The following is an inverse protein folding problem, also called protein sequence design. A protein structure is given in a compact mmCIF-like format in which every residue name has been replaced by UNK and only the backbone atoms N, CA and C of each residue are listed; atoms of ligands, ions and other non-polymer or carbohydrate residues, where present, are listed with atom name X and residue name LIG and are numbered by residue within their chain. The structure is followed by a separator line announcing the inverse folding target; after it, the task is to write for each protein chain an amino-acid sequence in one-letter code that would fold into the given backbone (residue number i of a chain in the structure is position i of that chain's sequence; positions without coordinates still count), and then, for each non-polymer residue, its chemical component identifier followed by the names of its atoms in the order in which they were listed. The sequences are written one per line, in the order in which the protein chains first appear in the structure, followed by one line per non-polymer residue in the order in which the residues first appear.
data_IF_122676512751
#
_entry.id   IF_122676512751
#
_cell.length_a   1.000
_cell.length_b   1.000
_cell.length_c   1.000
_cell.angle_alpha   90.00
_cell.angle_beta   90.00
_cell.angle_gamma   90.00
#
_symmetry.space_group_name_H-M   'P 1'
#
loop_
_entity.id
_entity.type
_entity.pdbx_description
1 polymer ?
#
# COMPACT_ATOMS: atom_id res chain seq x y z
N UNK A 1 22.52 31.27 -5.11
CA UNK A 1 21.75 30.55 -4.30
C UNK A 1 22.63 29.40 -4.11
N UNK A 2 22.71 29.12 -3.03
CA UNK A 2 23.05 27.40 -3.27
C UNK A 2 22.44 26.38 -3.55
N UNK A 3 22.64 26.11 -4.78
CA UNK A 3 21.47 25.04 -5.29
C UNK A 3 21.85 23.64 -4.18
N UNK A 4 20.87 22.79 -3.80
CA UNK A 4 20.81 21.75 -3.05
C UNK A 4 21.00 20.96 -3.49
N UNK A 5 22.63 20.01 -3.44
CA UNK A 5 23.10 18.99 -4.35
C UNK A 5 22.68 17.87 -3.88
N UNK A 6 21.85 17.14 -4.04
CA UNK A 6 22.21 15.58 -3.63
C UNK A 6 22.07 14.36 -4.51
N UNK A 7 22.78 14.71 -5.35
CA UNK A 7 23.07 13.57 -6.73
C UNK A 7 23.73 12.61 -6.57
N UNK A 8 23.62 11.42 -6.86
CA UNK A 8 24.22 10.68 -7.16
C UNK A 8 24.22 9.95 -5.21
N UNK A 9 23.33 10.20 -4.48
CA UNK A 9 23.22 9.42 -3.67
C UNK A 9 22.16 8.34 -3.48
N UNK A 10 22.39 7.63 -2.26
CA UNK A 10 21.25 6.92 -1.21
C UNK A 10 20.91 7.67 -0.45
N UNK A 11 19.49 7.70 -0.86
CA UNK A 11 18.55 8.59 -0.16
C UNK A 11 17.32 8.30 0.62
N UNK A 12 17.03 6.92 0.51
CA UNK A 12 16.37 5.48 0.61
C UNK A 12 15.57 6.03 1.88
N UNK A 13 13.70 6.02 1.64
CA UNK A 13 13.12 6.28 3.42
C UNK A 13 13.34 7.72 3.97
N UNK A 14 14.12 8.67 3.10
CA UNK A 14 13.84 10.35 3.80
C UNK A 14 12.85 10.79 3.75
N UNK A 15 12.40 11.65 4.46
CA UNK A 15 11.63 12.60 4.17
C UNK A 15 11.64 14.36 4.13
N UNK A 16 11.01 14.73 3.05
CA UNK A 16 11.01 15.72 2.27
C UNK A 16 9.88 16.52 1.96
N UNK A 17 9.19 16.30 3.22
CA UNK A 17 7.45 16.80 3.33
C UNK A 17 7.68 18.10 3.43
N UNK A 18 6.70 18.94 1.94
CA UNK A 18 7.04 20.32 2.40
C UNK A 18 7.98 21.08 2.97
N UNK A 19 9.13 20.62 1.95
CA UNK A 19 10.10 21.25 1.93
C UNK A 19 10.20 22.20 0.56
N UNK A 20 10.70 23.63 0.21
CA UNK A 20 11.51 23.92 -0.56
C UNK A 20 12.75 23.67 -1.66
N UNK A 21 12.22 22.87 -2.75
CA UNK A 21 13.53 22.34 -3.00
C UNK A 21 13.43 22.78 -4.71
N UNK A 22 13.54 23.84 -5.09
CA UNK A 22 13.68 24.10 -6.39
C UNK A 22 14.73 24.60 -6.83
N UNK A 23 14.92 24.21 -7.77
CA UNK A 23 15.92 23.69 -8.73
C UNK A 23 17.56 22.90 -7.82
N UNK A 24 16.60 21.98 -7.24
CA UNK A 24 17.59 21.08 -6.59
C UNK A 24 17.78 20.14 -7.44
N UNK A 25 19.03 19.48 -7.05
CA UNK A 25 19.88 18.34 -8.17
C UNK A 25 19.73 16.66 -7.19
N UNK A 26 19.10 16.35 -7.77
CA UNK A 26 18.47 14.76 -7.45
C UNK A 26 19.18 13.56 -8.28
N UNK A 27 19.75 14.17 -9.66
CA UNK A 27 19.99 13.51 -10.80
C UNK A 27 20.73 12.10 -9.99
N UNK A 28 20.77 10.98 -10.68
CA UNK A 28 21.10 9.42 -10.56
C UNK A 28 20.93 9.18 -8.98
N UNK A 29 19.84 9.89 -8.39
CA UNK A 29 19.77 9.17 -6.85
C UNK A 29 18.78 8.11 -7.38
N UNK A 30 18.77 7.32 -5.78
CA UNK A 30 18.22 6.46 -5.10
C UNK A 30 17.24 7.19 -4.17
N UNK A 31 15.81 7.22 -4.44
CA UNK A 31 14.99 8.04 -3.91
C UNK A 31 13.49 6.85 -3.53
N UNK A 32 13.93 5.49 -3.72
CA UNK A 32 12.78 4.40 -2.96
C UNK A 32 12.67 4.91 -1.71
N UNK A 33 11.32 5.04 -1.51
CA UNK A 33 10.46 5.18 -0.01
C UNK A 33 10.78 6.49 0.50
N UNK A 34 11.38 7.57 -0.50
CA UNK A 34 10.72 8.92 -0.30
C UNK A 34 9.88 9.35 -0.33
N UNK A 35 9.37 10.40 0.82
CA UNK A 35 8.59 11.00 0.95
C UNK A 35 8.37 12.62 0.93
N UNK A 36 7.91 12.71 -0.57
CA UNK A 36 7.74 14.90 -1.11
C UNK A 36 6.74 15.16 -1.09
N UNK A 37 5.76 14.81 0.01
CA UNK A 37 4.58 14.97 0.04
C UNK A 37 4.55 16.36 0.38
N UNK A 38 3.47 17.45 -0.81
CA UNK A 38 3.46 18.68 -0.17
C UNK A 38 4.71 19.68 -0.93
N UNK A 39 5.62 18.69 -1.37
CA UNK A 39 7.25 20.01 -1.81
C UNK A 39 7.25 20.43 -2.68
N UNK A 40 7.96 21.37 -2.66
CA UNK A 40 8.30 22.31 -3.73
C UNK A 40 9.23 21.97 -4.60
N UNK A 41 9.23 21.50 -5.61
CA UNK A 41 10.21 20.80 -6.31
C UNK A 41 10.30 21.14 -8.12
N UNK A 42 9.85 22.60 -7.82
CA UNK A 42 9.80 23.52 -9.57
C UNK A 42 11.55 23.19 -10.10
N UNK A 43 11.75 23.38 -11.19
CA UNK A 43 12.58 23.00 -11.92
C UNK A 43 13.99 21.66 -11.30
N UNK A 44 13.38 20.94 -10.55
CA UNK A 44 14.43 19.93 -9.67
C UNK A 44 14.56 19.02 -11.14
N UNK A 45 15.90 18.67 -10.60
CA UNK A 45 16.61 17.58 -11.62
C UNK A 45 16.60 16.24 -11.26
N UNK A 46 15.82 15.45 -11.74
CA UNK A 46 15.06 14.00 -11.00
C UNK A 46 15.77 13.17 -12.66
N UNK A 47 16.81 13.61 -13.02
CA UNK A 47 17.50 12.68 -13.99
C UNK A 47 17.93 11.35 -13.82
N UNK A 48 18.17 10.67 -14.10
CA UNK A 48 18.11 9.20 -13.85
C UNK A 48 18.12 8.61 -12.37
N UNK A 49 16.91 8.93 -11.79
CA UNK A 49 16.77 8.60 -10.68
C UNK A 49 16.03 7.13 -10.70
N UNK A 50 16.44 6.73 -9.31
CA UNK A 50 15.09 5.19 -8.90
C UNK A 50 14.40 6.15 -7.84
N UNK A 51 12.75 4.83 -8.25
CA UNK A 51 11.68 5.06 -7.20
C UNK A 51 11.27 3.99 -7.20
N UNK A 52 10.35 4.28 -6.00
CA UNK A 52 9.83 2.48 -5.73
C UNK A 52 9.69 2.72 -4.00
N UNK A 53 9.75 1.23 -3.70
CA UNK A 53 9.66 0.14 -2.40
C UNK A 53 10.60 0.24 -2.15
N UNK A 54 11.30 0.30 -0.85
CA UNK A 54 12.33 -0.37 0.06
C UNK A 54 11.96 -1.72 0.44
N UNK A 55 13.20 -1.94 0.57
CA UNK A 55 12.88 -3.68 1.31
C UNK A 55 12.31 -3.52 2.60
N UNK A 56 13.19 -2.42 3.13
CA UNK A 56 12.26 -1.88 4.68
C UNK A 56 11.05 -1.65 4.41
N UNK A 57 10.62 -1.12 3.77
CA UNK A 57 9.13 -0.45 3.82
C UNK A 57 8.46 -2.16 3.69
N UNK A 58 8.63 -3.25 2.43
CA UNK A 58 8.15 -4.19 2.48
C UNK A 58 8.34 -5.28 3.58
N UNK A 59 9.32 -5.41 4.19
CA UNK A 59 9.74 -6.00 5.61
C UNK A 59 8.83 -5.74 6.53
N UNK A 60 8.63 -3.91 6.89
CA UNK A 60 7.97 -3.48 8.45
C UNK A 60 6.20 -4.26 8.04
N UNK A 61 6.02 -4.09 6.55
CA UNK A 61 4.12 -4.62 6.32
C UNK A 61 4.17 -6.05 6.04
N UNK A 62 5.51 -6.72 6.30
CA UNK A 62 5.57 -8.50 6.34
C UNK A 62 5.16 -8.28 7.83
N UNK A 63 5.88 -7.91 8.97
CA UNK A 63 6.25 -7.83 10.34
C UNK A 63 5.14 -7.38 10.72
N UNK A 64 4.30 -5.83 10.73
CA UNK A 64 2.81 -5.88 10.87
C UNK A 64 2.18 -6.83 10.70
N UNK A 65 2.02 -7.65 9.70
CA UNK A 65 0.74 -8.35 9.22
C UNK A 65 1.26 -9.85 10.21
N UNK A 66 2.32 -10.44 10.35
CA UNK A 66 3.06 -11.54 11.39
C UNK A 66 2.59 -10.83 12.46
N UNK A 67 2.38 -10.01 12.82
CA UNK A 67 2.22 -8.80 14.90
C UNK A 67 0.84 -9.27 14.87
N UNK A 68 0.40 -8.77 13.54
CA UNK A 68 -1.67 -8.92 13.98
C UNK A 68 -1.90 -10.35 13.93
N UNK A 69 -1.25 -11.17 13.07
CA UNK A 69 -1.72 -12.80 13.45
C UNK A 69 -1.42 -13.03 14.80
N UNK A 70 -0.43 -12.78 15.83
CA UNK A 70 0.34 -13.07 16.79
C UNK A 70 -0.81 -12.60 17.66
N UNK A 71 -1.13 -11.27 17.60
CA UNK A 71 -2.33 -10.60 18.55
C UNK A 71 -3.37 -11.19 18.78
N UNK A 72 -3.64 -11.65 17.32
CA UNK A 72 -5.33 -12.54 17.11
C UNK A 72 -5.20 -13.89 18.15
N UNK A 73 -4.02 -14.61 17.80
CA UNK A 73 -3.84 -15.44 19.00
C UNK A 73 -3.75 -15.96 20.23
N UNK A 74 -3.21 -14.66 20.43
CA UNK A 74 -2.74 -14.36 21.65
C UNK A 74 -4.22 -14.19 22.68
N UNK A 75 -5.18 -12.98 22.01
CA UNK A 75 -6.36 -12.88 22.18
C UNK A 75 -7.41 -14.09 22.50
N UNK A 76 -7.07 -15.19 21.22
CA UNK A 76 -7.71 -15.93 21.33
C UNK A 76 -7.55 -16.87 22.58
N UNK A 77 -6.58 -17.12 23.14
CA UNK A 77 -6.25 -17.77 24.18
C UNK A 77 -6.47 -17.18 25.49
N UNK A 78 -6.39 -15.66 25.80
CA UNK A 78 -6.86 -15.15 26.73
C UNK A 78 -8.88 -15.08 26.78
N UNK A 79 -9.37 -15.29 25.62
CA UNK A 79 -10.88 -15.51 25.98
C UNK A 79 -11.12 -16.56 26.17
N UNK A 80 -10.31 -17.92 25.83
CA UNK A 80 -10.62 -19.26 26.13
C UNK A 80 -10.51 -19.52 27.84
N UNK A 81 -9.08 -18.59 28.01
CA UNK A 81 -9.04 -18.87 29.55
C UNK A 81 -9.90 -18.09 30.43
N UNK A 82 -10.90 -16.92 30.05
CA UNK A 82 -11.97 -16.52 30.96
C UNK A 82 -12.65 -17.09 30.30
N UNK A 83 -13.42 -17.30 29.33
CA UNK A 83 -14.45 -18.34 29.32
C UNK A 83 -13.85 -19.90 30.01
N UNK A 84 -13.15 -20.46 30.47
CA UNK A 84 -12.72 -21.53 31.27
C UNK A 84 -13.26 -21.67 32.74
N UNK A 85 -12.98 -20.14 33.42
CA UNK A 85 -13.10 -19.78 34.38
C UNK A 85 -14.73 -19.05 34.70
N UNK A 86 -14.94 -18.76 33.45
CA UNK A 86 -16.77 -18.08 33.56
C UNK A 86 -17.73 -19.76 33.78
N UNK A 87 -16.76 -20.53 32.86
CA UNK A 87 -17.91 -21.89 33.03
C UNK A 87 -17.87 -22.57 34.30
N UNK A 88 -16.82 -22.43 35.21
CA UNK A 88 -16.88 -22.91 36.28
C UNK A 88 -17.59 -21.87 37.16
N UNK A 89 -18.12 -20.86 37.02
CA UNK A 89 -18.99 -20.23 37.73
C UNK A 89 -20.40 -20.04 37.16
N UNK A 90 -21.07 -20.67 36.27
CA UNK A 90 -22.02 -19.82 35.15
C UNK A 90 -22.73 -21.42 35.14
N UNK A 91 -21.99 -22.55 34.95
CA UNK A 91 -22.14 -23.82 34.73
C UNK A 91 -22.84 -23.99 32.90
N UNK A 92 -23.37 -24.87 32.81
CA UNK A 92 -23.55 -25.47 31.00
C UNK A 92 -24.34 -24.57 30.59
N UNK A 93 -25.42 -24.15 30.56
CA UNK A 93 -26.14 -22.85 29.86
C UNK A 93 -25.42 -21.28 29.57
N UNK A 94 -23.95 -21.17 30.44
CA UNK A 94 -23.33 -20.13 30.15
C UNK A 94 -22.28 -20.72 28.50
N UNK A 95 -22.01 -21.98 28.13
CA UNK A 95 -21.05 -22.34 27.72
C UNK A 95 -21.75 -22.41 25.98
N UNK A 96 -22.77 -22.00 26.26
CA UNK A 96 -23.59 -22.04 24.31
C UNK A 96 -23.69 -21.03 24.09
N UNK A 97 -23.38 -19.55 24.95
CA UNK A 97 -23.97 -17.80 25.09
C UNK A 97 -22.31 -17.73 24.55
N UNK A 98 -21.37 -18.35 25.28
CA UNK A 98 -20.06 -17.68 25.36
C UNK A 98 -19.82 -18.52 24.18
N UNK A 99 -19.50 -19.23 23.72
CA UNK A 99 -18.93 -19.97 22.45
C UNK A 99 -19.43 -18.76 21.08
N UNK A 100 -21.02 -18.22 20.95
CA UNK A 100 -21.62 -17.31 20.12
C UNK A 100 -20.95 -16.02 20.40
N UNK A 101 -20.86 -15.90 21.23
CA UNK A 101 -20.50 -14.49 21.60
C UNK A 101 -18.85 -14.20 20.72
N UNK A 102 -17.74 -15.25 21.38
CA UNK A 102 -16.64 -15.48 21.07
C UNK A 102 -16.49 -15.22 19.37
N UNK A 103 -17.60 -16.16 18.62
CA UNK A 103 -17.26 -15.90 17.27
C UNK A 103 -17.93 -14.75 16.89
N UNK A 104 -18.73 -14.01 16.89
CA UNK A 104 -19.28 -12.44 16.42
C UNK A 104 -17.85 -11.18 17.09
N UNK A 105 -17.42 -11.76 17.86
CA UNK A 105 -16.20 -10.39 18.24
C UNK A 105 -15.21 -9.68 17.12
N UNK A 106 -15.11 -10.88 16.17
CA UNK A 106 -13.66 -10.64 15.22
C UNK A 106 -14.87 -10.34 14.32
N UNK A 107 -16.15 -10.58 14.11
CA UNK A 107 -16.68 -9.88 12.80
C UNK A 107 -17.12 -8.35 12.94
N UNK A 108 -17.06 -8.08 14.58
CA UNK A 108 -17.66 -6.84 14.82
C UNK A 108 -16.64 -6.27 14.75
N UNK A 109 -15.49 -6.63 15.11
CA UNK A 109 -14.21 -5.22 15.00
C UNK A 109 -13.93 -5.38 13.53
N UNK A 110 -14.51 -6.64 12.40
CA UNK A 110 -14.22 -6.42 11.32
C UNK A 110 -15.03 -5.13 10.57
N UNK A 111 -16.45 -5.14 11.21
CA UNK A 111 -16.93 -4.03 10.83
C UNK A 111 -16.98 -2.87 10.64
N UNK A 112 -16.34 -2.87 12.51
CA UNK A 112 -15.68 -1.35 12.50
C UNK A 112 -14.54 -1.04 11.89
N UNK A 113 -14.25 -1.87 11.54
CA UNK A 113 -12.64 -0.81 10.97
C UNK A 113 -13.01 -0.34 9.62
N UNK A 114 -13.94 -0.19 9.01
CA UNK A 114 -14.26 0.55 7.30
C UNK A 114 -14.58 2.19 8.49
N UNK A 115 -15.74 2.12 9.56
CA UNK A 115 -16.02 2.94 10.40
C UNK A 115 -14.73 3.84 11.35
N UNK A 116 -13.61 2.90 11.16
CA UNK A 116 -12.66 3.36 12.17
C UNK A 116 -11.36 3.92 11.01
N UNK A 117 -11.59 3.19 10.55
CA UNK A 117 -10.27 3.75 8.92
C UNK A 117 -10.77 5.09 8.47
N UNK A 118 -12.17 5.68 8.29
CA UNK A 118 -12.54 6.48 7.67
C UNK A 118 -12.68 7.90 8.64
N UNK A 119 -12.40 7.62 9.71
CA UNK A 119 -12.59 8.53 11.07
C UNK A 119 -10.81 9.18 11.35
N UNK A 120 -10.20 8.06 11.05
CA UNK A 120 -8.27 7.94 11.74
C UNK A 120 -7.84 7.83 10.64
N UNK A 121 -7.23 8.35 9.60
CA UNK A 121 -6.36 8.44 8.37
C UNK A 121 -4.93 7.81 8.93
N UNK A 122 -4.50 8.52 9.66
CA UNK A 122 -3.04 8.13 10.16
C UNK A 122 -2.74 6.45 11.23
N UNK A 123 -3.94 6.31 11.94
CA UNK A 123 -4.11 4.85 12.46
C UNK A 123 -4.21 3.71 11.38
N UNK A 124 -4.85 3.66 9.79
CA UNK A 124 -4.73 3.09 9.10
C UNK A 124 -3.89 2.43 8.36
N UNK A 125 -2.87 3.26 8.24
CA UNK A 125 -1.36 2.31 7.75
C UNK A 125 -1.17 1.31 8.83
N UNK A 126 -1.50 1.55 9.98
CA UNK A 126 -0.38 0.99 11.22
C UNK A 126 -1.36 -0.39 11.21
N UNK A 127 -2.97 -0.12 11.35
CA UNK A 127 -4.11 -1.00 11.44
C UNK A 127 -4.29 -2.01 10.28
N UNK A 128 -4.20 -1.36 9.07
CA UNK A 128 -5.03 -1.74 7.66
C UNK A 128 -4.06 -3.60 7.77
N UNK A 129 -2.22 -2.83 7.61
CA UNK A 129 -1.64 -4.54 7.35
C UNK A 129 -2.26 -5.74 9.04
N UNK A 130 -1.86 -5.46 10.08
CA UNK A 130 -2.39 -6.22 11.14
C UNK A 130 -3.70 -6.62 11.00
N UNK A 131 -4.69 -5.77 10.54
CA UNK A 131 -6.15 -6.19 10.05
C UNK A 131 -6.13 -7.19 9.14
N UNK A 132 -5.51 -7.33 8.44
CA UNK A 132 -5.23 -8.07 7.55
C UNK A 132 -4.80 -9.47 7.77
N UNK A 133 -3.42 -9.38 8.55
CA UNK A 133 -2.81 -10.35 9.52
C UNK A 133 -3.99 -10.95 10.50
N UNK A 134 -5.01 -10.53 10.98
CA UNK A 134 -6.10 -10.76 12.06
C UNK A 134 -6.82 -11.93 10.76
N UNK A 135 -7.42 -11.29 10.21
CA UNK A 135 -8.11 -11.72 9.08
C UNK A 135 -7.60 -13.28 8.50
N UNK A 136 -6.61 -13.12 8.03
CA UNK A 136 -6.17 -14.61 7.76
C UNK A 136 -5.79 -15.54 9.10
N UNK A 137 -5.17 -14.77 9.83
CA UNK A 137 -5.18 -15.91 11.12
C UNK A 137 -6.85 -16.93 11.31
N UNK A 138 -7.91 -15.87 11.51
CA UNK A 138 -9.07 -16.44 11.50
C UNK A 138 -9.55 -17.39 10.82
N UNK A 139 -9.06 -17.01 9.56
CA UNK A 139 -9.83 -18.11 8.73
C UNK A 139 -8.60 -19.41 8.05
N UNK A 140 -7.75 -19.19 8.46
CA UNK A 140 -6.95 -20.37 8.96
C UNK A 140 -6.87 -21.02 10.03
N UNK A 141 -7.28 -20.42 11.35
CA UNK A 141 -7.69 -20.95 12.67
C UNK A 141 -9.20 -21.81 11.97
N UNK A 142 -10.31 -21.26 11.29
CA UNK A 142 -11.31 -21.73 11.04
C UNK A 142 -11.18 -23.38 10.18
N UNK A 143 -10.17 -23.15 9.07
CA UNK A 143 -9.72 -24.27 8.32
C UNK A 143 -8.95 -25.40 8.82
N UNK A 144 -8.33 -25.04 10.30
CA UNK A 144 -7.86 -25.96 11.06
C UNK A 144 -9.19 -26.67 11.87
N UNK A 145 -10.08 -26.01 12.17
CA UNK A 145 -11.08 -26.02 13.07
C UNK A 145 -11.88 -27.22 12.33
N UNK A 146 -12.19 -26.62 11.15
CA UNK A 146 -13.16 -28.21 10.68
C UNK A 146 -12.52 -29.06 10.28
N UNK A 147 -10.75 -29.03 9.51
CA UNK A 147 -9.78 -30.24 9.46
C UNK A 147 -10.21 -31.04 10.88
N UNK A 148 -9.80 -31.14 12.04
CA UNK A 148 -9.42 -31.23 13.17
C UNK A 148 -11.44 -31.91 13.51
N UNK A 149 -12.40 -31.51 13.31
CA UNK A 149 -13.78 -31.92 13.05
C UNK A 149 -13.94 -32.70 12.33
N UNK A 150 -13.79 -32.77 10.74
CA UNK A 150 -13.49 -34.08 10.04
C UNK A 150 -13.19 -35.30 10.21
N UNK A 151 -11.66 -35.09 10.75
CA UNK A 151 -10.89 -36.34 11.54
C UNK A 151 -11.54 -37.03 12.95
N UNK A 152 -12.61 -36.85 13.47
CA UNK A 152 -13.11 -37.46 14.33
C UNK A 152 -14.26 -38.14 13.67
N UNK A 153 -14.56 -38.13 12.46
CA UNK A 153 -15.93 -38.79 11.85
C UNK A 153 -16.90 -38.26 11.44
N UNK A 154 -16.97 -36.73 11.71
CA UNK A 154 -18.27 -35.76 10.88
C UNK A 154 -17.46 -35.11 9.98
N UNK A 155 -17.82 -36.18 9.04
CA UNK A 155 -17.57 -35.93 7.11
C UNK A 155 -18.39 -34.93 6.61
N UNK A 156 -19.00 -34.22 7.43
CA UNK A 156 -20.30 -33.47 7.23
C UNK A 156 -19.37 -32.16 6.94
N UNK A 157 -18.61 -31.59 7.66
CA UNK A 157 -17.35 -30.78 7.81
C UNK A 157 -16.22 -30.71 6.85
N UNK A 158 -16.29 -31.50 5.93
CA UNK A 158 -15.67 -31.55 4.80
C UNK A 158 -15.66 -30.12 3.80
N UNK A 159 -17.03 -30.32 3.90
CA UNK A 159 -17.62 -29.09 2.80
C UNK A 159 -17.06 -27.46 3.43
N UNK A 160 -17.41 -27.13 4.49
CA UNK A 160 -17.01 -26.09 4.93
C UNK A 160 -15.33 -26.14 5.21
N UNK A 161 -14.89 -26.86 5.42
CA UNK A 161 -12.88 -27.17 5.34
C UNK A 161 -12.61 -26.53 3.99
N UNK A 162 -13.20 -27.32 3.00
CA UNK A 162 -12.35 -26.77 1.44
C UNK A 162 -13.08 -25.37 0.93
N UNK A 163 -13.93 -25.02 1.29
CA UNK A 163 -14.14 -23.68 1.36
C UNK A 163 -13.85 -22.58 2.07
N UNK A 164 -13.43 -23.18 3.55
CA UNK A 164 -12.62 -21.81 4.21
C UNK A 164 -10.98 -22.22 3.53
N UNK A 165 -10.58 -23.19 3.35
CA UNK A 165 -9.50 -23.02 3.11
C UNK A 165 -9.16 -21.98 1.42
N UNK A 166 -10.30 -22.54 0.71
CA UNK A 166 -10.36 -21.84 -0.72
C UNK A 166 -10.12 -20.45 -0.47
N UNK A 167 -10.82 -19.32 0.23
CA UNK A 167 -10.87 -18.53 0.89
C UNK A 167 -9.78 -17.92 1.53
N UNK A 168 -9.33 -18.75 2.23
CA UNK A 168 -7.67 -19.00 3.27
C UNK A 168 -6.75 -18.41 1.70
N UNK A 169 -6.71 -19.21 1.05
CA UNK A 169 -5.60 -19.49 -0.30
C UNK A 169 -6.03 -18.14 -0.77
N UNK A 170 -6.72 -17.29 -0.98
CA UNK A 170 -7.09 -15.95 -1.80
C UNK A 170 -6.89 -14.69 -1.45
N UNK A 171 -7.33 -14.93 -0.15
CA UNK A 171 -6.74 -14.07 0.76
C UNK A 171 -5.43 -13.59 1.21
N UNK A 172 -4.55 -15.06 1.40
CA UNK A 172 -3.42 -14.80 1.11
C UNK A 172 -2.55 -14.48 -0.19
N UNK A 173 -2.90 -14.43 -1.24
CA UNK A 173 -2.96 -13.93 -2.80
C UNK A 173 -2.91 -12.67 -2.95
N UNK A 174 -4.33 -11.94 -2.45
CA UNK A 174 -4.24 -11.07 -2.54
C UNK A 174 -3.32 -10.19 -1.17
N UNK A 175 -3.53 -10.70 -0.26
CA UNK A 175 -2.57 -10.11 0.59
C UNK A 175 -1.29 -9.66 0.24
N UNK A 176 -0.65 -10.89 -0.59
CA UNK A 176 1.04 -10.55 -1.29
C UNK A 176 0.89 -9.72 -2.21
N UNK A 177 -0.11 -9.46 -2.93
CA UNK A 177 -0.45 -8.43 -3.69
C UNK A 177 -0.72 -6.66 -3.51
N UNK A 178 -1.14 -7.09 -2.07
CA UNK A 178 -1.55 -6.02 -1.46
C UNK A 178 -0.58 -4.82 -1.21
N UNK A 179 0.36 -6.06 -0.35
CA UNK A 179 1.81 -5.42 -0.03
C UNK A 179 2.91 -4.84 -1.20
N UNK A 180 2.62 -5.75 -1.86
CA UNK A 180 3.83 -5.53 -3.08
C UNK A 180 3.41 -4.41 -4.41
N UNK A 181 2.00 -4.47 -4.62
CA UNK A 181 1.78 -2.96 -5.44
C UNK A 181 1.41 -1.51 -4.54
N UNK A 182 1.89 -1.86 -3.56
CA UNK A 182 2.06 -0.46 -2.80
C UNK A 182 2.47 0.85 -2.80
N UNK A 183 2.74 2.33 -3.35
CA UNK A 183 3.57 3.01 -3.24
C UNK A 183 4.41 2.56 -2.52
N UNK A 184 5.96 3.11 -2.94
CA UNK A 184 6.52 3.46 -2.23
C UNK A 184 7.25 4.61 -2.04
N UNK A 185 7.69 5.52 -3.18
CA UNK A 185 7.80 6.81 -2.99
C UNK A 185 6.87 7.86 -3.28
N UNK A 186 6.86 8.77 -2.87
CA UNK A 186 5.32 9.50 -3.01
C UNK A 186 5.43 11.16 -3.02
N UNK A 187 4.86 11.40 -4.23
CA UNK A 187 5.04 12.89 -5.07
C UNK A 187 3.95 13.59 -4.83
N UNK A 188 2.91 12.87 -3.84
CA UNK A 188 1.22 13.30 -3.71
C UNK A 188 1.69 15.06 -3.33
N UNK A 189 0.80 15.72 -3.78
CA UNK A 189 0.13 17.12 -3.81
C UNK A 189 1.51 18.16 -4.15
N UNK A 190 2.96 17.33 -4.57
CA UNK A 190 3.87 17.95 -5.01
C UNK A 190 3.85 18.84 -5.66
N UNK A 191 4.30 20.16 -6.00
CA UNK A 191 4.56 20.61 -6.98
C UNK A 191 6.08 20.50 -7.91
N UNK A 192 5.69 19.86 -9.15
CA UNK A 192 6.66 19.32 -9.82
C UNK A 192 7.08 20.07 -11.48
N UNK A 193 6.55 21.48 -11.44
CA UNK A 193 6.48 21.99 -12.31
C UNK A 193 7.77 22.44 -13.24
N UNK A 194 7.93 22.17 -14.30
CA UNK A 194 9.56 21.92 -15.29
C UNK A 194 10.27 21.35 -14.97
N UNK A 195 10.32 20.06 -13.65
CA UNK A 195 10.90 19.38 -13.40
C UNK A 195 11.29 18.24 -14.37
N UNK A 196 12.48 17.51 -13.87
CA UNK A 196 13.68 17.40 -15.35
C UNK A 196 13.45 15.43 -14.52
N UNK A 197 12.23 14.29 -15.32
CA UNK A 197 12.80 13.29 -14.71
C UNK A 197 13.13 12.25 -16.37
N UNK A 198 14.08 13.13 -17.09
CA UNK A 198 14.35 12.56 -18.22
C UNK A 198 15.51 10.93 -17.67
N UNK A 199 15.29 9.90 -18.12
CA UNK A 199 15.63 8.38 -17.95
C UNK A 199 15.54 8.00 -16.52
N UNK A 200 14.43 8.29 -15.82
CA UNK A 200 14.04 7.89 -14.54
C UNK A 200 13.36 6.45 -14.98
N UNK A 201 13.71 5.58 -13.67
CA UNK A 201 13.25 4.19 -13.78
C UNK A 201 11.97 4.98 -12.19
N UNK A 202 10.60 4.83 -12.51
CA UNK A 202 9.54 4.97 -11.87
C UNK A 202 8.59 4.33 -11.35
N UNK A 203 8.96 3.31 -10.73
CA UNK A 203 8.11 2.18 -9.77
C UNK A 203 7.30 2.31 -8.77
N UNK A 204 6.44 1.91 -8.45
CA UNK A 204 5.59 2.13 -7.19
C UNK A 204 5.49 3.24 -6.66
N UNK A 205 5.45 4.45 -7.50
CA UNK A 205 5.38 5.83 -6.66
C UNK A 205 4.05 6.65 -7.10
N UNK A 206 3.66 7.68 -6.11
CA UNK A 206 2.40 8.17 -5.63
C UNK A 206 2.26 9.69 -6.17
N UNK A 207 2.08 10.00 -7.63
CA UNK A 207 1.82 11.34 -7.86
C UNK A 207 0.44 11.93 -7.78
N UNK A 208 -0.94 11.59 -7.32
CA UNK A 208 -1.88 11.83 -6.42
C UNK A 208 -1.76 13.24 -6.42
N UNK A 209 -2.31 13.99 -7.37
CA UNK A 209 -2.66 15.22 -6.90
C UNK A 209 -1.16 16.43 -6.99
N UNK A 210 -0.46 15.71 -7.74
CA UNK A 210 0.52 16.58 -7.78
C UNK A 210 0.30 17.65 -9.39
N UNK A 211 1.36 18.71 -9.52
CA UNK A 211 1.20 19.67 -10.36
C UNK A 211 2.32 18.77 -11.29
N UNK A 212 2.18 18.76 -12.57
CA UNK A 212 2.80 18.58 -13.36
C UNK A 212 2.95 18.92 -14.82
N UNK A 213 2.72 20.22 -14.94
CA UNK A 213 2.94 20.88 -15.99
C UNK A 213 4.76 21.34 -16.08
N UNK A 214 4.91 21.12 -17.31
CA UNK A 214 6.21 21.20 -18.12
C UNK A 214 7.29 20.02 -17.54
N UNK A 215 6.87 19.11 -17.09
CA UNK A 215 7.96 18.29 -16.97
C UNK A 215 8.68 17.50 -18.16
N UNK A 216 9.91 16.98 -17.76
CA UNK A 216 10.98 16.33 -19.19
C UNK A 216 10.94 14.71 -18.65
N UNK A 217 9.87 13.80 -19.31
CA UNK A 217 10.27 12.70 -19.62
C UNK A 217 10.86 11.41 -20.55
N UNK A 218 11.92 12.10 -20.86
CA UNK A 218 12.43 11.14 -21.96
C UNK A 218 13.12 10.25 -21.25
N UNK A 219 12.79 9.55 -22.22
CA UNK A 219 13.58 8.29 -21.82
C UNK A 219 12.97 7.21 -20.44
N UNK A 220 12.29 8.23 -19.78
CA UNK A 220 11.61 7.41 -18.66
C UNK A 220 10.56 6.11 -18.55
N UNK A 221 10.95 5.34 -17.69
CA UNK A 221 10.08 3.93 -17.90
C UNK A 221 9.29 4.00 -16.39
N UNK A 222 8.21 4.03 -17.01
CA UNK A 222 6.88 3.92 -16.02
C UNK A 222 6.30 2.23 -15.51
N UNK A 223 6.26 1.89 -14.11
CA UNK A 223 5.33 0.88 -14.41
C UNK A 223 3.87 1.04 -14.08
N UNK A 224 2.96 -0.28 -13.89
CA UNK A 224 1.72 -0.29 -13.82
C UNK A 224 1.10 0.34 -12.82
N UNK A 225 1.84 0.58 -11.36
CA UNK A 225 1.66 0.79 -9.98
C UNK A 225 1.97 2.02 -9.30
N UNK A 226 2.34 2.75 -10.58
CA UNK A 226 2.55 4.56 -10.39
C UNK A 226 1.28 4.92 -10.28
N UNK A 227 0.76 6.19 -9.26
CA UNK A 227 -0.32 6.42 -9.37
C UNK A 227 -0.42 7.82 -9.83
N UNK A 228 -1.30 8.22 -10.93
CA UNK A 228 -1.53 10.20 -11.40
C UNK A 228 -2.57 10.15 -11.03
N UNK A 229 -3.54 10.07 -9.90
CA UNK A 229 -5.01 10.25 -9.49
C UNK A 229 -4.95 11.39 -9.31
N UNK A 230 -6.21 12.29 -10.19
CA UNK A 230 -6.04 13.68 -10.02
C UNK A 230 -5.02 14.68 -9.92
N UNK A 231 -3.95 13.87 -10.83
CA UNK A 231 -2.95 15.03 -10.60
C UNK A 231 -3.05 16.60 -11.95
N UNK A 232 -2.50 17.43 -12.43
CA UNK A 232 -2.68 18.29 -13.24
C UNK A 232 -1.53 18.47 -13.99
N UNK A 233 -1.72 18.45 -14.92
CA UNK A 233 -0.68 18.91 -16.30
C UNK A 233 -1.11 19.43 -17.27
N UNK A 234 -0.41 20.84 -17.68
CA UNK A 234 -1.48 21.29 -18.90
C UNK A 234 -0.43 20.58 -20.30
N UNK A 235 0.81 20.59 -20.02
CA UNK A 235 1.37 19.76 -21.06
C UNK A 235 3.10 19.30 -20.20
N UNK A 236 3.57 18.41 -21.26
CA UNK A 236 4.65 18.14 -20.81
C UNK A 236 5.84 17.89 -21.94
N UNK A 237 6.75 17.79 -21.55
CA UNK A 237 8.12 17.22 -22.61
C UNK A 237 8.36 15.85 -23.13
N UNK A 238 8.46 15.19 -23.85
CA UNK A 238 8.67 13.90 -23.40
C UNK A 238 9.59 13.03 -24.89
N UNK A 239 10.78 13.84 -25.45
CA UNK A 239 11.24 13.85 -26.68
C UNK A 239 12.61 14.78 -26.31
N UNK A 240 13.96 14.41 -26.21
CA UNK A 240 14.92 14.58 -26.40
C UNK A 240 15.34 16.27 -26.94
N UNK A 241 14.78 16.29 -27.74
CA UNK A 241 14.53 17.58 -28.32
C UNK A 241 13.24 18.32 -27.95
N UNK A 242 12.51 18.53 -26.76
CA UNK A 242 11.95 18.91 -25.98
C UNK A 242 10.63 19.08 -26.57
N UNK A 243 9.83 18.10 -27.21
CA UNK A 243 9.25 18.04 -28.40
C UNK A 243 8.25 17.95 -27.43
N UNK A 244 7.17 19.07 -27.28
CA UNK A 244 5.58 19.81 -26.53
C UNK A 244 5.15 18.63 -26.70
N UNK A 245 3.71 18.14 -25.73
CA UNK A 245 2.43 17.43 -25.69
C UNK A 245 1.71 17.64 -24.98
N UNK A 246 0.22 17.75 -24.94
CA UNK A 246 0.06 18.30 -26.65
C UNK A 246 0.64 19.09 -27.51
N UNK A 247 1.12 19.02 -28.64
CA UNK A 247 1.81 20.22 -29.48
C UNK A 247 0.94 21.61 -29.92
N UNK A 248 -0.08 21.41 -29.34
CA UNK A 248 -1.41 23.12 -29.05
C UNK A 248 -1.92 22.51 -28.40
N UNK A 249 -2.52 23.42 -27.06
CA UNK A 249 -3.32 23.67 -25.95
C UNK A 249 -2.65 22.90 -24.95
N UNK A 250 -3.69 22.61 -24.02
CA UNK A 250 -3.56 21.98 -22.65
C UNK A 250 -4.28 20.40 -22.77
N UNK A 251 -3.72 19.28 -22.07
CA UNK A 251 -4.01 18.06 -21.98
C UNK A 251 -5.57 18.43 -21.65
N UNK A 252 -6.39 17.73 -22.47
CA UNK A 252 -7.90 17.46 -21.44
C UNK A 252 -8.09 16.57 -21.01
N UNK A 253 -9.40 16.50 -19.85
CA UNK A 253 -9.96 15.25 -18.77
C UNK A 253 -9.36 13.58 -19.56
N UNK A 254 -8.75 13.58 -18.85
CA UNK A 254 -8.62 11.74 -19.32
C UNK A 254 -7.33 11.62 -20.08
N UNK A 255 -6.98 12.65 -21.08
CA UNK A 255 -5.67 12.35 -22.27
C UNK A 255 -4.45 12.34 -21.15
N UNK A 256 -4.14 13.13 -20.25
CA UNK A 256 -2.68 12.62 -19.68
C UNK A 256 -2.54 11.38 -19.01
N UNK A 257 -3.95 10.76 -18.54
CA UNK A 257 -4.00 9.23 -18.03
C UNK A 257 -3.90 8.10 -19.50
N UNK A 258 -4.08 8.34 -20.42
CA UNK A 258 -4.47 7.46 -21.77
C UNK A 258 -2.67 7.99 -22.34
N UNK A 259 -2.22 8.82 -22.46
CA UNK A 259 -0.94 9.25 -22.82
C UNK A 259 0.53 8.49 -21.57
N UNK A 260 0.15 9.11 -20.43
CA UNK A 260 0.81 8.39 -19.64
C UNK A 260 1.19 6.17 -19.88
N UNK A 261 -0.23 5.99 -19.89
CA UNK A 261 -0.29 4.37 -20.43
C UNK A 261 0.45 4.25 -21.00
N UNK A 262 0.64 4.44 -22.11
CA UNK A 262 1.50 4.02 -23.31
C UNK A 262 3.05 3.72 -22.82
N UNK A 263 3.42 4.48 -21.93
CA UNK A 263 5.15 4.29 -21.15
C UNK A 263 4.64 3.13 -19.59
N UNK A 264 3.92 3.19 -19.74
CA UNK A 264 3.76 1.84 -18.53
C UNK A 264 4.01 0.49 -19.31
N UNK A 265 5.40 -0.19 -19.02
CA UNK A 265 5.77 -1.52 -19.22
C UNK A 265 4.43 -2.30 -18.96
N UNK A 266 4.18 -2.88 -19.93
CA UNK A 266 3.43 -4.28 -19.99
C UNK A 266 4.19 -5.45 -19.39
N UNK A 267 3.84 -5.58 -17.89
CA UNK A 267 3.98 -6.76 -17.10
C UNK A 267 3.67 -7.56 -17.69
N UNK A 268 4.14 -8.64 -18.52
CA UNK A 268 3.61 -10.06 -18.67
C UNK A 268 3.92 -10.86 -17.96
#
# INVERSE_FOLDING_TARGET
MNLQNYSNQNLQDQSFVGLDLTEADFSGSDLRGCDFTKAILVGTNFERIVTGQTQKQINTSILTVIMGAIAMIAFSLVIVGIDSILFGWFGANYRKISGFLVSIIPFVLLMLRSFIFEKFPKITNFFGDASLGILLAMMTGLTLGFTFISFTGAFFFLIPMIISAIITFYLYKWLIESIQNRTGTSFKKANLTDANFSHALIEHTDFSFALLTGIFTDGWLLDGHTLFTNSQCDYLYWKPQRERYPNDGNFQTDELEKFLRKFQKNER
#
